data_IF_105012155501
#
_entry.id   IF_105012155501
#
_cell.length_a   1.000
_cell.length_b   1.000
_cell.length_c   1.000
_cell.angle_alpha   90.00
_cell.angle_beta   90.00
_cell.angle_gamma   90.00
#
_symmetry.space_group_name_H-M   'P 1'
#
loop_
_entity.id
_entity.type
_entity.pdbx_description
1 polymer ?
#
# COMPACT_ATOMS: atom_id res chain seq x y z
N UNK A 1 -11.11 -1.42 17.10
CA UNK A 1 -10.62 -2.45 17.76
C UNK A 1 -9.80 -2.31 19.06
N UNK A 2 -10.07 -3.02 20.03
CA UNK A 2 -9.28 -3.08 21.01
C UNK A 2 -7.55 -3.84 20.45
N UNK A 3 -6.28 -4.23 21.13
CA UNK A 3 -5.36 -4.63 20.82
C UNK A 3 -5.45 -6.06 21.11
N UNK A 4 -6.76 -7.17 21.71
CA UNK A 4 -7.24 -8.01 21.95
C UNK A 4 -7.80 -8.47 20.26
N UNK A 5 -8.94 -7.68 19.73
CA UNK A 5 -9.13 -7.84 18.71
C UNK A 5 -7.99 -7.70 17.48
N UNK A 6 -6.65 -6.97 17.37
CA UNK A 6 -6.01 -6.56 16.62
C UNK A 6 -5.41 -8.11 16.23
N UNK A 7 -5.00 -9.17 17.62
CA UNK A 7 -3.95 -9.89 17.44
C UNK A 7 -4.74 -11.33 17.19
N UNK A 8 -6.28 -11.23 17.54
CA UNK A 8 -7.40 -12.39 17.54
C UNK A 8 -7.48 -12.37 15.77
N UNK A 9 -7.70 -11.17 15.30
CA UNK A 9 -7.85 -10.84 13.65
C UNK A 9 -6.54 -11.34 13.06
N UNK A 10 -5.36 -10.90 13.01
CA UNK A 10 -4.05 -11.45 12.50
C UNK A 10 -3.47 -12.73 12.86
N UNK A 11 -4.18 -13.62 14.18
CA UNK A 11 -4.05 -14.67 14.22
C UNK A 11 -4.59 -15.75 13.30
N UNK A 12 -6.06 -15.44 13.21
CA UNK A 12 -6.68 -16.29 12.55
C UNK A 12 -6.27 -15.78 11.15
N UNK A 13 -5.91 -14.59 10.36
CA UNK A 13 -5.42 -14.27 8.76
C UNK A 13 -4.45 -15.22 8.93
N UNK A 14 -3.49 -14.99 9.94
CA UNK A 14 -2.04 -16.27 9.63
C UNK A 14 -2.45 -17.60 9.52
N UNK A 15 -3.51 -18.06 10.17
CA UNK A 15 -3.86 -19.52 9.99
C UNK A 15 -4.23 -19.85 8.56
N UNK A 16 -5.33 -19.27 8.08
CA UNK A 16 -5.78 -19.02 6.54
C UNK A 16 -4.76 -19.09 5.84
N UNK A 17 -3.69 -18.25 5.65
CA UNK A 17 -2.65 -17.94 4.71
C UNK A 17 -1.69 -19.55 4.94
N UNK A 18 -1.92 -20.31 5.65
CA UNK A 18 -0.87 -21.31 6.40
C UNK A 18 -1.43 -22.44 5.49
N UNK A 19 -2.71 -22.56 5.32
CA UNK A 19 -3.97 -23.35 4.38
C UNK A 19 -3.58 -23.07 2.97
N UNK A 20 -2.59 -21.83 2.68
CA UNK A 20 -3.28 -21.61 0.93
C UNK A 20 -2.17 -21.08 -0.11
N UNK A 21 -0.53 -20.94 0.72
CA UNK A 21 0.35 -21.00 0.47
C UNK A 21 1.28 -21.32 0.11
N UNK A 22 1.77 -21.46 -1.23
CA UNK A 22 3.07 -22.94 -1.34
C UNK A 22 4.13 -22.00 -1.02
N UNK A 23 4.35 -21.25 -0.90
CA UNK A 23 5.46 -20.98 -0.06
C UNK A 23 5.43 -20.34 1.50
N UNK A 24 6.71 -20.54 1.82
CA UNK A 24 7.02 -20.04 3.21
C UNK A 24 6.68 -18.43 3.34
N UNK A 25 5.86 -17.74 3.93
CA UNK A 25 5.76 -16.50 3.93
C UNK A 25 6.10 -16.21 5.67
N UNK A 26 7.28 -15.18 5.53
CA UNK A 26 7.74 -14.96 7.46
C UNK A 26 6.76 -14.35 7.27
N UNK A 27 6.70 -13.84 8.96
CA UNK A 27 5.93 -13.39 9.76
C UNK A 27 5.50 -11.70 9.95
N UNK A 28 6.71 -11.29 9.21
CA UNK A 28 7.08 -9.81 8.42
C UNK A 28 5.73 -9.85 7.43
N UNK A 29 5.99 -10.55 6.55
CA UNK A 29 5.34 -10.45 5.13
C UNK A 29 3.83 -10.66 5.68
N UNK A 30 3.22 -11.83 6.23
CA UNK A 30 1.72 -12.01 7.03
C UNK A 30 1.42 -11.16 7.65
N UNK A 31 2.01 -10.25 8.57
CA UNK A 31 1.91 -9.06 8.98
C UNK A 31 1.63 -7.86 8.12
N UNK A 32 2.34 -7.72 7.30
CA UNK A 32 2.24 -6.81 5.78
C UNK A 32 1.54 -6.78 5.18
N UNK A 33 0.59 -8.22 5.15
CA UNK A 33 -0.87 -8.73 4.37
C UNK A 33 -1.71 -8.37 4.86
N UNK A 34 -1.86 -8.62 6.39
CA UNK A 34 -2.99 -8.26 7.06
C UNK A 34 -3.52 -6.97 7.29
N UNK A 35 -2.52 -5.84 7.28
CA UNK A 35 -2.37 -4.78 7.68
C UNK A 35 -2.57 -4.54 6.16
N UNK A 36 -2.65 -4.44 5.22
CA UNK A 36 -2.99 -3.74 3.78
C UNK A 36 -4.08 -4.03 3.56
N UNK A 37 -4.92 -5.23 3.99
CA UNK A 37 -6.49 -5.72 4.21
C UNK A 37 -7.63 -4.91 5.25
N UNK A 38 -6.43 -4.46 6.76
CA UNK A 38 -6.68 -4.00 8.04
C UNK A 38 -6.77 -2.64 7.59
N UNK A 39 -6.39 -1.73 7.51
CA UNK A 39 -6.12 0.04 7.79
C UNK A 39 -7.41 0.21 8.69
N UNK A 40 -6.49 1.25 9.24
CA UNK A 40 -7.31 1.84 10.19
C UNK A 40 -8.70 2.95 9.42
N UNK A 41 -9.31 3.11 10.11
CA UNK A 41 -10.31 4.53 9.27
C UNK A 41 -9.70 5.72 8.36
N UNK A 42 -8.92 6.13 9.84
CA UNK A 42 -7.79 7.27 9.21
C UNK A 42 -7.26 6.96 7.88
N UNK A 43 -6.12 5.97 7.65
CA UNK A 43 -5.61 5.27 6.50
C UNK A 43 -6.70 4.84 5.65
N UNK A 44 -7.96 4.62 5.85
CA UNK A 44 -8.70 4.05 4.65
C UNK A 44 -9.30 5.39 4.04
N UNK A 45 -9.70 5.79 4.61
CA UNK A 45 -10.18 7.70 4.64
C UNK A 45 -9.41 8.33 3.57
N UNK A 46 -8.13 8.42 4.18
CA UNK A 46 -6.93 8.86 3.17
C UNK A 46 -6.99 8.34 1.76
N UNK A 47 -6.59 7.07 1.86
CA UNK A 47 -6.90 6.38 0.54
C UNK A 47 -8.09 6.25 -0.16
N UNK A 48 -8.75 6.55 0.64
CA UNK A 48 -10.37 6.57 -0.19
C UNK A 48 -10.33 8.06 -1.02
N UNK A 49 -9.87 9.29 -0.27
CA UNK A 49 -9.53 10.82 -0.68
C UNK A 49 -8.88 10.80 -1.85
N UNK A 50 -7.59 9.77 -2.01
CA UNK A 50 -6.68 10.32 -3.31
C UNK A 50 -7.18 9.49 -4.15
N UNK A 51 -7.50 8.44 -3.76
CA UNK A 51 -8.71 7.88 -5.79
C UNK A 51 -9.64 9.14 -5.78
N UNK A 52 -10.24 9.90 -5.17
CA UNK A 52 -11.56 10.24 -5.33
C UNK A 52 -10.68 11.83 -6.26
N UNK A 53 -9.70 11.74 -5.62
CA UNK A 53 -9.07 13.24 -6.25
C UNK A 53 -8.46 12.91 -7.34
N UNK A 54 -7.73 11.60 -7.72
CA UNK A 54 -7.35 10.80 -8.57
C UNK A 54 -8.36 10.56 -9.96
N UNK A 55 -9.59 10.42 -9.40
CA UNK A 55 -10.70 9.93 -10.52
C UNK A 55 -11.15 11.46 -11.13
N UNK A 56 -11.48 12.80 -9.57
CA UNK A 56 -11.54 14.11 -10.55
C UNK A 56 -10.87 14.78 -11.36
N UNK A 57 -9.24 14.69 -11.18
CA UNK A 57 -8.26 14.59 -12.54
C UNK A 57 -8.09 13.65 -13.58
N UNK A 58 -8.85 13.33 -13.54
CA UNK A 58 -8.83 12.06 -15.51
C UNK A 58 -9.91 12.46 -15.68
N UNK A 59 -11.01 12.58 -15.19
CA UNK A 59 -12.55 13.16 -15.61
C UNK A 59 -12.14 14.64 -16.34
N UNK A 60 -11.20 15.49 -15.02
CA UNK A 60 -11.03 16.64 -16.09
C UNK A 60 -9.55 16.68 -16.91
N UNK A 61 -9.11 15.42 -17.49
CA UNK A 61 -8.52 15.27 -18.81
C UNK A 61 -7.02 15.07 -18.20
N UNK A 62 -6.61 14.67 -16.64
CA UNK A 62 -5.41 14.55 -16.35
C UNK A 62 -5.11 13.44 -16.38
N UNK A 63 -3.84 13.00 -17.19
CA UNK A 63 -3.19 11.60 -17.79
C UNK A 63 -2.49 11.14 -16.82
N UNK A 64 -2.01 12.07 -15.60
CA UNK A 64 -0.72 11.47 -14.68
C UNK A 64 0.67 12.33 -15.65
N UNK A 65 1.46 11.82 -14.69
CA UNK A 65 2.78 12.57 -14.87
C UNK A 65 3.51 10.79 -15.33
N UNK A 66 4.35 10.80 -16.21
CA UNK A 66 5.24 9.71 -16.37
C UNK A 66 6.20 9.06 -15.10
N UNK A 67 5.98 7.91 -14.24
CA UNK A 67 6.56 7.81 -13.32
C UNK A 67 8.12 8.12 -13.20
N UNK A 68 9.00 7.87 -14.82
CA UNK A 68 10.27 8.07 -14.89
C UNK A 68 10.64 9.56 -14.84
N UNK A 69 9.50 10.56 -15.51
CA UNK A 69 9.91 11.88 -15.27
C UNK A 69 9.87 12.39 -13.55
N UNK A 70 9.14 12.04 -13.07
CA UNK A 70 9.37 12.00 -11.03
C UNK A 70 10.06 11.66 -11.07
N UNK A 71 10.13 10.39 -10.94
CA UNK A 71 11.64 9.66 -10.56
C UNK A 71 12.85 10.28 -10.54
N UNK A 72 13.13 10.87 -11.80
CA UNK A 72 14.42 12.00 -12.52
C UNK A 72 14.16 13.18 -11.89
N UNK A 73 13.49 13.77 -11.37
CA UNK A 73 12.58 14.98 -10.22
C UNK A 73 13.56 14.40 -8.75
N UNK A 74 13.00 13.74 -8.34
CA UNK A 74 13.66 13.02 -7.19
C UNK A 74 14.83 12.78 -6.87
N UNK A 75 15.23 12.07 -8.06
CA UNK A 75 17.21 12.02 -7.78
C UNK A 75 17.80 12.75 -8.24
N UNK A 76 17.08 14.43 -9.47
CA UNK A 76 18.05 14.62 -9.26
C UNK A 76 18.32 15.90 -7.77
N UNK A 77 16.94 15.90 -7.50
CA UNK A 77 17.06 17.17 -6.05
C UNK A 77 17.42 16.11 -4.81
N UNK A 78 18.35 14.73 -4.53
CA UNK A 78 19.06 14.37 -4.28
C UNK A 78 20.43 14.15 -4.42
N UNK A 79 20.68 14.18 -5.81
CA UNK A 79 21.84 14.23 -6.34
C UNK A 79 22.41 13.08 -6.80
N UNK A 80 21.30 12.09 -7.32
CA UNK A 80 21.68 10.65 -7.77
C UNK A 80 21.42 10.66 -9.01
N UNK A 81 22.29 10.09 -9.96
CA UNK A 81 22.32 9.86 -11.17
C UNK A 81 21.14 8.31 -11.72
N UNK A 82 20.09 8.86 -12.65
CA UNK A 82 19.61 8.00 -13.25
C UNK A 82 20.16 7.17 -14.55
N UNK A 83 21.01 6.36 -15.06
CA UNK A 83 21.48 6.01 -15.97
C UNK A 83 20.42 5.11 -16.99
N UNK A 84 20.15 5.18 -18.29
CA UNK A 84 19.23 5.18 -19.07
C UNK A 84 18.33 4.20 -18.99
#
# INVERSE_FOLDING_TARGET
MTTRELIESFHRFACAQVDNVDDELSIDELYSLWRARNPTDGELAESVSAVQEAARGLAAGDTGRPARAELRKACDGLGLIIDE
#
